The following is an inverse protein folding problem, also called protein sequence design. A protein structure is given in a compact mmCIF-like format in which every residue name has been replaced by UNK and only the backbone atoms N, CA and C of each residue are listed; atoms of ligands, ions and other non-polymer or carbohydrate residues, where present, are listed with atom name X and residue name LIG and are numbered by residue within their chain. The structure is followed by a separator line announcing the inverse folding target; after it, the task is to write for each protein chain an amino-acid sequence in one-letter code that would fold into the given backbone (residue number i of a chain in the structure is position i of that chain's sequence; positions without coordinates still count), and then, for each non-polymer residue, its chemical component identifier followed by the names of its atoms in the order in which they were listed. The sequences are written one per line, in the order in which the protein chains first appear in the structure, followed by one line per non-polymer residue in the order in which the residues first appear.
data_IF_129723253327
#
_entry.id   IF_129723253327
#
_cell.length_a   1.000
_cell.length_b   1.000
_cell.length_c   1.000
_cell.angle_alpha   90.00
_cell.angle_beta   90.00
_cell.angle_gamma   90.00
#
_symmetry.space_group_name_H-M   'P 1'
#
loop_
_entity.id
_entity.type
_entity.pdbx_description
1 polymer ?
#
# COMPACT_ATOMS: atom_id res chain seq x y z
N UNK A 1 46.20 -42.58 68.27
CA UNK A 1 45.04 -41.46 67.17
C UNK A 1 44.23 -42.19 66.16
N UNK A 2 43.21 -41.59 66.22
CA UNK A 2 41.99 -42.85 65.49
C UNK A 2 42.03 -41.45 63.79
N UNK A 3 41.91 -42.76 62.97
CA UNK A 3 41.63 -42.22 61.66
C UNK A 3 40.60 -42.90 61.28
N UNK A 4 39.30 -42.10 60.66
CA UNK A 4 37.93 -42.94 60.84
C UNK A 4 38.12 -43.09 59.08
N UNK A 5 37.08 -44.34 59.26
CA UNK A 5 37.00 -45.37 58.02
C UNK A 5 36.07 -44.69 57.43
N UNK A 6 35.94 -44.08 56.50
CA UNK A 6 34.32 -43.51 55.67
C UNK A 6 34.22 -44.98 55.12
N UNK A 7 32.13 -45.15 55.19
CA UNK A 7 31.74 -46.24 54.41
C UNK A 7 31.43 -45.71 52.78
N UNK A 8 32.31 -46.63 52.05
CA UNK A 8 32.08 -46.29 50.29
C UNK A 8 30.34 -46.75 50.55
N UNK A 9 29.33 -45.90 50.48
CA UNK A 9 28.22 -45.67 49.68
C UNK A 9 28.16 -46.02 48.49
N UNK A 10 27.95 -47.16 47.76
CA UNK A 10 27.73 -47.15 46.88
C UNK A 10 26.92 -45.99 46.06
N UNK A 11 27.44 -45.63 45.27
CA UNK A 11 26.91 -44.87 44.05
C UNK A 11 25.91 -45.02 43.08
N UNK A 12 24.89 -45.89 43.21
CA UNK A 12 23.49 -46.53 42.34
C UNK A 12 23.81 -45.52 41.43
N UNK A 13 24.62 -45.79 40.02
CA UNK A 13 24.09 -44.84 38.86
C UNK A 13 23.30 -44.59 38.91
N UNK A 14 22.27 -43.79 38.56
CA UNK A 14 20.86 -43.70 37.66
C UNK A 14 20.82 -44.22 36.51
N UNK A 15 20.38 -45.82 36.03
CA UNK A 15 20.07 -45.79 34.86
C UNK A 15 19.11 -44.92 34.31
N UNK A 16 19.51 -44.64 32.84
CA UNK A 16 19.00 -43.39 32.33
C UNK A 16 17.67 -44.34 32.07
N UNK A 17 16.04 -44.47 32.78
CA UNK A 17 15.13 -44.78 32.05
C UNK A 17 14.72 -45.01 30.75
N UNK A 18 14.99 -45.86 29.65
CA UNK A 18 14.55 -45.25 28.52
C UNK A 18 13.18 -44.66 27.91
N UNK A 19 12.25 -45.30 28.92
CA UNK A 19 10.89 -44.10 29.17
C UNK A 19 10.70 -42.84 28.92
N UNK A 20 11.83 -41.97 29.98
CA UNK A 20 11.94 -40.78 29.83
C UNK A 20 12.79 -39.75 28.82
N UNK A 21 13.96 -40.82 27.74
CA UNK A 21 14.51 -40.51 26.90
C UNK A 21 13.11 -40.49 25.98
N UNK A 22 12.50 -41.19 25.19
CA UNK A 22 11.45 -41.35 24.19
C UNK A 22 10.25 -40.29 24.68
N UNK A 23 10.24 -39.68 25.96
CA UNK A 23 9.06 -38.72 26.14
C UNK A 23 9.77 -37.03 25.62
N UNK A 24 10.95 -37.26 25.88
CA UNK A 24 11.86 -35.80 25.20
C UNK A 24 12.34 -36.03 23.69
N UNK A 25 12.12 -37.20 22.96
CA UNK A 25 12.91 -36.81 21.74
C UNK A 25 11.18 -37.08 20.75
N UNK A 26 10.04 -38.16 21.88
CA UNK A 26 9.16 -37.66 21.16
C UNK A 26 8.30 -36.03 21.08
N UNK A 27 8.58 -35.21 22.08
CA UNK A 27 8.62 -33.93 22.62
C UNK A 27 9.00 -33.13 21.64
N UNK A 28 10.54 -33.40 21.13
CA UNK A 28 11.30 -32.26 20.62
C UNK A 28 10.41 -33.03 18.75
N UNK A 29 9.73 -34.49 18.52
CA UNK A 29 9.35 -34.44 17.07
C UNK A 29 8.01 -33.90 17.24
N UNK A 30 7.18 -33.74 18.38
CA UNK A 30 6.07 -32.81 18.43
C UNK A 30 6.01 -31.75 18.28
N UNK A 31 7.26 -30.85 18.85
CA UNK A 31 7.50 -29.75 17.99
C UNK A 31 8.05 -29.01 17.05
N UNK A 32 8.91 -30.10 16.24
CA UNK A 32 9.21 -29.77 14.72
C UNK A 32 7.95 -30.04 14.04
N UNK A 33 7.11 -31.15 14.53
CA UNK A 33 5.63 -31.07 13.30
C UNK A 33 4.88 -30.21 13.73
N UNK A 34 4.91 -29.20 14.87
CA UNK A 34 4.16 -27.95 15.18
C UNK A 34 4.59 -27.06 14.46
N UNK A 35 5.85 -26.39 14.68
CA UNK A 35 7.02 -25.52 13.70
C UNK A 35 6.46 -26.06 12.38
N UNK A 36 6.38 -27.01 10.91
CA UNK A 36 6.18 -27.46 10.16
C UNK A 36 4.82 -26.94 9.87
N UNK A 37 3.78 -26.86 10.83
CA UNK A 37 2.64 -26.22 10.41
C UNK A 37 2.52 -24.92 10.43
N UNK A 38 2.72 -24.33 11.78
CA UNK A 38 2.98 -23.13 11.80
C UNK A 38 3.53 -22.19 10.35
N UNK A 39 4.65 -22.75 9.88
CA UNK A 39 5.38 -22.52 8.93
C UNK A 39 4.46 -22.44 7.81
N UNK A 40 3.78 -23.28 6.84
CA UNK A 40 3.04 -23.81 5.94
C UNK A 40 1.89 -22.35 6.24
N UNK A 41 1.35 -22.34 7.30
CA UNK A 41 0.12 -21.48 7.38
C UNK A 41 0.65 -20.21 6.97
N UNK A 42 1.67 -19.76 7.79
CA UNK A 42 2.11 -18.25 7.92
C UNK A 42 2.72 -17.84 6.00
N UNK A 43 3.23 -18.92 5.17
CA UNK A 43 3.37 -18.36 3.88
C UNK A 43 1.90 -18.54 3.16
N UNK A 44 0.76 -19.18 3.16
CA UNK A 44 -0.42 -18.66 2.83
C UNK A 44 -0.95 -16.95 2.76
N UNK A 45 -0.85 -16.85 4.64
CA UNK A 45 -1.00 -16.01 4.96
C UNK A 45 -0.57 -14.48 4.05
N UNK A 46 0.79 -15.15 4.48
CA UNK A 46 1.61 -13.90 3.36
C UNK A 46 1.62 -13.52 1.90
N UNK A 47 1.29 -14.59 1.50
CA UNK A 47 0.81 -14.19 0.18
C UNK A 47 -0.14 -13.81 -0.28
N UNK A 48 -1.18 -14.14 0.51
CA UNK A 48 -2.48 -13.67 0.09
C UNK A 48 -2.07 -11.80 0.52
N UNK A 49 -1.59 -11.58 1.72
CA UNK A 49 -1.59 -10.55 2.15
C UNK A 49 -0.83 -9.24 0.71
N UNK A 50 0.52 -9.99 0.46
CA UNK A 50 0.92 -9.13 -0.52
C UNK A 50 0.26 -9.19 -1.85
N UNK A 51 -0.61 -10.24 -1.88
CA UNK A 51 -1.34 -9.66 -3.79
C UNK A 51 -2.57 -8.42 -3.21
N UNK A 52 -2.91 -8.65 -1.53
CA UNK A 52 -4.01 -7.58 -1.32
C UNK A 52 -3.15 -6.48 -1.40
N UNK A 53 -2.21 -6.31 -1.17
CA UNK A 53 -1.44 -4.64 -0.83
C UNK A 53 -1.09 -4.38 -2.22
N UNK A 54 -0.91 -5.25 -3.25
CA UNK A 54 -0.61 -5.04 -4.54
C UNK A 54 -2.16 -4.27 -5.12
N UNK A 55 -2.69 -4.92 -5.09
CA UNK A 55 -4.31 -4.57 -5.11
C UNK A 55 -4.33 -3.21 -4.88
N UNK A 56 -4.80 -3.03 -3.59
CA UNK A 56 -4.73 -1.28 -3.66
C UNK A 56 -3.42 -0.23 -4.15
N UNK A 57 -2.71 -1.18 -4.23
CA UNK A 57 -1.29 0.04 -4.91
C UNK A 57 -2.18 0.23 -6.18
N UNK A 58 -2.85 -0.81 -7.34
CA UNK A 58 -3.17 -0.75 -8.39
C UNK A 58 -4.50 -0.34 -8.49
N UNK A 59 -4.84 0.21 -7.33
CA UNK A 59 -6.25 0.74 -7.63
C UNK A 59 -6.02 2.36 -7.03
N UNK A 60 -5.11 2.72 -6.39
CA UNK A 60 -4.75 4.10 -6.15
C UNK A 60 -4.43 4.68 -6.85
N UNK A 61 -3.16 3.56 -7.99
CA UNK A 61 -2.74 4.27 -8.98
C UNK A 61 -3.81 4.29 -10.05
N UNK A 62 -4.86 3.54 -10.41
CA UNK A 62 -6.40 4.22 -10.96
C UNK A 62 -6.92 5.44 -10.75
N UNK A 63 -7.12 5.26 -9.27
CA UNK A 63 -7.64 7.11 -9.11
C UNK A 63 -6.62 8.18 -9.42
N UNK A 64 -5.67 8.12 -9.30
CA UNK A 64 -4.58 9.01 -10.12
C UNK A 64 -4.66 9.31 -11.30
N UNK A 65 -4.92 7.94 -12.19
CA UNK A 65 -4.80 8.31 -13.39
C UNK A 65 -6.69 9.21 -13.88
N UNK A 66 -7.29 9.32 -13.34
CA UNK A 66 -8.67 9.84 -13.10
C UNK A 66 -8.25 11.57 -12.87
N UNK A 67 -8.76 11.79 -14.34
CA UNK A 67 -7.93 13.95 -13.75
C UNK A 67 -9.49 14.42 -13.30
N UNK A 68 -9.42 15.08 -11.95
CA UNK A 68 -10.52 15.53 -11.30
C UNK A 68 -9.99 17.56 -11.60
N UNK A 69 -9.48 18.03 -12.48
CA UNK A 69 -9.72 19.01 -13.06
C UNK A 69 -8.45 20.33 -12.13
N UNK A 70 -8.09 19.73 -11.37
CA UNK A 70 -6.92 20.15 -10.41
C UNK A 70 -5.68 19.90 -10.98
N UNK A 71 -4.95 21.58 -10.38
CA UNK A 71 -3.57 21.33 -10.96
C UNK A 71 -2.79 20.44 -9.97
N UNK A 72 -2.48 19.56 -10.86
CA UNK A 72 -1.72 18.49 -9.86
C UNK A 72 -0.24 18.28 -10.61
N UNK A 73 1.38 18.91 -9.72
CA UNK A 73 2.57 19.02 -10.63
C UNK A 73 2.83 17.68 -10.79
N UNK A 74 2.08 16.50 -10.61
CA UNK A 74 2.34 15.00 -11.34
C UNK A 74 1.93 14.84 -12.67
N UNK A 75 1.30 16.13 -13.08
CA UNK A 75 0.49 15.80 -14.30
C UNK A 75 1.62 16.33 -15.70
N UNK A 76 2.57 17.24 -15.18
CA UNK A 76 3.88 17.36 -15.84
C UNK A 76 5.24 16.70 -15.82
N UNK A 77 4.64 15.25 -15.24
CA UNK A 77 6.23 14.54 -15.20
C UNK A 77 6.30 14.04 -16.27
N UNK A 78 5.24 13.88 -17.15
CA UNK A 78 5.83 13.25 -18.48
C UNK A 78 5.86 13.53 -19.45
N UNK A 79 6.17 15.25 -19.39
CA UNK A 79 6.66 15.98 -20.43
C UNK A 79 8.09 16.09 -20.31
N UNK A 80 8.51 15.57 -21.78
CA UNK A 80 9.82 16.07 -22.02
C UNK A 80 10.38 16.95 -22.94
N UNK A 81 11.35 17.94 -22.15
CA UNK A 81 11.97 19.41 -22.53
C UNK A 81 12.99 19.05 -23.57
N UNK A 82 13.33 19.44 -24.84
CA UNK A 82 14.50 19.91 -25.54
C UNK A 82 15.67 21.00 -25.06
N UNK A 83 16.13 20.24 -23.99
CA UNK A 83 17.17 21.41 -23.85
C UNK A 83 18.78 20.73 -23.87
N UNK A 84 19.45 21.80 -24.55
CA UNK A 84 20.73 21.46 -25.50
C UNK A 84 20.78 20.97 -26.30
N UNK A 85 19.77 19.77 -26.88
CA UNK A 85 19.45 19.09 -27.69
C UNK A 85 19.37 17.54 -26.93
N UNK A 86 19.44 17.73 -25.93
CA UNK A 86 18.70 16.37 -25.39
C UNK A 86 17.39 16.56 -25.07
N UNK A 87 16.39 15.44 -24.74
CA UNK A 87 14.84 15.27 -24.35
C UNK A 87 15.39 15.19 -22.49
N UNK A 88 14.82 16.17 -21.70
CA UNK A 88 15.00 15.99 -20.28
C UNK A 88 13.83 16.23 -19.65
N UNK A 89 13.24 15.88 -18.73
CA UNK A 89 12.14 15.83 -18.60
C UNK A 89 12.11 17.30 -17.39
N UNK A 90 10.38 17.50 -17.80
CA UNK A 90 10.29 19.65 -17.18
C UNK A 90 10.17 19.29 -15.55
N UNK A 91 10.44 18.48 -15.05
CA UNK A 91 10.69 18.36 -13.66
C UNK A 91 12.14 18.45 -13.44
N UNK A 92 12.79 18.58 -13.70
CA UNK A 92 14.51 18.57 -13.51
C UNK A 92 14.77 20.31 -14.34
N UNK A 93 14.23 20.69 -15.53
CA UNK A 93 14.52 21.89 -15.55
C UNK A 93 13.82 23.24 -14.97
N UNK A 94 12.58 22.65 -14.02
CA UNK A 94 11.70 23.54 -13.49
C UNK A 94 11.38 23.38 -12.86
N UNK A 95 11.28 24.08 -11.81
CA UNK A 95 10.53 24.27 -10.27
C UNK A 95 8.59 24.26 -10.31
N UNK A 96 8.09 23.52 -10.20
CA UNK A 96 6.59 23.04 -10.61
C UNK A 96 6.08 23.58 -8.82
N UNK A 97 5.25 24.54 -8.72
CA UNK A 97 4.41 24.64 -7.64
C UNK A 97 2.86 24.89 -7.85
N UNK A 98 2.11 24.91 -7.29
CA UNK A 98 0.59 25.18 -7.14
C UNK A 98 -0.32 26.17 -6.19
N UNK A 99 0.15 27.35 -6.83
CA UNK A 99 -0.47 28.57 -6.46
C UNK A 99 -2.17 28.56 -5.55
N UNK A 100 -2.40 27.91 -6.55
CA UNK A 100 -4.11 28.06 -6.47
C UNK A 100 -4.27 26.50 -7.03
N UNK A 101 -5.74 26.26 -6.47
CA UNK A 101 -6.23 24.81 -7.31
C UNK A 101 -6.48 24.60 -9.03
N UNK A 102 -6.38 25.58 -9.22
CA UNK A 102 -6.85 25.37 -10.50
C UNK A 102 -5.30 26.33 -11.87
N UNK A 103 -4.48 26.41 -10.94
CA UNK A 103 -3.84 27.42 -11.39
C UNK A 103 -2.18 26.57 -11.28
N UNK A 104 -1.51 25.82 -12.25
CA UNK A 104 0.13 25.45 -11.81
C UNK A 104 1.32 26.59 -12.46
N UNK A 105 1.76 26.85 -11.71
CA UNK A 105 2.85 27.89 -11.77
C UNK A 105 4.45 26.80 -12.16
N UNK A 106 4.89 27.11 -12.84
CA UNK A 106 6.31 26.21 -13.44
C UNK A 106 7.43 28.07 -14.17
N UNK A 107 8.15 27.72 -12.21
CA UNK A 107 9.40 28.60 -13.46
C UNK A 107 10.79 27.82 -13.74
N UNK A 108 10.75 27.90 -14.68
CA UNK A 108 12.54 27.52 -15.25
C UNK A 108 13.42 28.10 -14.46
N UNK A 109 14.58 27.27 -14.56
CA UNK A 109 16.03 27.65 -14.05
C UNK A 109 16.46 28.52 -14.76
N UNK A 110 16.15 28.52 -15.86
CA UNK A 110 16.77 29.42 -17.19
C UNK A 110 15.95 29.66 -18.11
N UNK A 111 16.18 31.13 -17.99
CA UNK A 111 15.16 32.05 -19.13
C UNK A 111 15.12 31.56 -20.73
N UNK A 112 16.45 31.01 -20.97
CA UNK A 112 16.49 30.49 -22.46
C UNK A 112 15.24 29.35 -22.62
N UNK A 113 15.34 28.35 -21.59
CA UNK A 113 14.50 27.07 -21.75
C UNK A 113 12.89 27.41 -22.03
N UNK A 114 12.49 28.87 -21.51
CA UNK A 114 10.86 29.00 -21.50
C UNK A 114 10.23 28.45 -22.76
N UNK A 115 11.19 29.06 -23.76
CA UNK A 115 10.46 28.71 -25.30
C UNK A 115 10.26 27.83 -25.56
N UNK A 116 11.16 26.39 -25.16
CA UNK A 116 11.15 25.38 -25.34
C UNK A 116 9.97 24.12 -24.46
N UNK A 117 9.55 25.17 -23.14
CA UNK A 117 8.88 24.24 -21.95
C UNK A 117 7.30 24.95 -22.47
N UNK A 118 7.05 26.14 -23.15
CA UNK A 118 6.04 26.45 -23.61
C UNK A 118 5.36 25.40 -25.04
N UNK A 119 6.36 24.78 -25.79
CA UNK A 119 6.14 24.40 -26.79
C UNK A 119 6.37 22.79 -26.76
N UNK A 120 6.86 22.56 -25.40
CA UNK A 120 6.71 20.91 -25.01
C UNK A 120 5.43 21.03 -24.40
N UNK A 121 4.59 21.91 -23.87
CA UNK A 121 3.37 21.86 -23.18
C UNK A 121 2.51 22.21 -24.30
N UNK A 122 2.44 22.95 -24.72
CA UNK A 122 1.44 22.85 -25.97
C UNK A 122 1.30 21.45 -27.37
N UNK A 123 2.39 20.96 -27.08
CA UNK A 123 2.49 20.01 -27.92
C UNK A 123 2.04 18.53 -27.27
N UNK A 124 2.33 18.58 -26.08
CA UNK A 124 1.65 17.76 -24.80
C UNK A 124 -0.14 17.96 -25.00
N UNK A 125 -0.42 15.97 -24.79
CA UNK A 125 -1.90 16.02 -24.86
C UNK A 125 -2.91 16.57 -24.15
N UNK A 126 -2.06 17.48 -23.08
CA UNK A 126 -3.09 18.39 -21.83
C UNK A 126 -4.00 19.18 -22.33
N UNK A 127 -4.00 19.70 -23.36
CA UNK A 127 -4.68 20.59 -23.76
C UNK A 127 -4.58 21.78 -23.27
N UNK A 128 -3.81 22.45 -22.59
CA UNK A 128 -3.97 23.73 -21.50
C UNK A 128 -3.01 24.49 -22.51
N UNK A 129 -3.37 26.10 -22.31
CA UNK A 129 -2.76 27.07 -23.03
C UNK A 129 -2.00 27.69 -21.69
N UNK A 130 -0.49 27.71 -21.84
CA UNK A 130 0.96 28.40 -20.88
C UNK A 130 0.67 29.74 -21.23
N UNK A 131 0.12 30.80 -20.36
CA UNK A 131 0.53 32.06 -20.22
C UNK A 131 2.00 32.68 -19.76
N UNK A 132 2.71 33.49 -20.36
CA UNK A 132 3.88 33.99 -19.84
C UNK A 132 4.05 34.83 -19.33
N UNK A 133 4.44 34.59 -18.02
CA UNK A 133 4.80 36.36 -17.29
C UNK A 133 6.48 36.47 -17.54
N UNK A 134 7.33 36.05 -18.33
CA UNK A 134 8.57 36.80 -18.75
C UNK A 134 9.58 35.81 -17.88
N UNK A 135 8.99 35.63 -16.53
CA UNK A 135 10.05 34.50 -15.86
C UNK A 135 8.92 33.24 -14.84
N UNK A 136 7.79 33.34 -15.10
CA UNK A 136 7.15 32.18 -15.14
C UNK A 136 6.09 31.57 -15.82
N UNK A 137 6.05 30.48 -16.26
CA UNK A 137 4.83 29.96 -17.03
C UNK A 137 3.63 29.60 -15.86
N UNK A 138 2.32 30.02 -16.64
CA UNK A 138 1.29 29.90 -15.77
C UNK A 138 0.04 29.40 -16.39
N UNK A 139 -0.25 27.69 -16.18
CA UNK A 139 -0.76 27.19 -16.58
C UNK A 139 -2.48 27.47 -16.00
N UNK A 140 -3.50 27.52 -16.83
CA UNK A 140 -5.03 27.42 -16.35
C UNK A 140 -5.52 26.43 -16.90
N UNK A 141 -6.41 25.75 -15.44
CA UNK A 141 -6.89 24.72 -15.81
C UNK A 141 -8.57 25.29 -16.25
N UNK A 142 -9.36 24.49 -16.93
CA UNK A 142 -10.73 24.79 -16.94
C UNK A 142 -11.50 24.19 -16.24
N UNK A 143 -12.20 25.03 -15.43
CA UNK A 143 -13.26 23.98 -14.09
C UNK A 143 -14.47 23.20 -14.74
N UNK A 144 -14.49 22.05 -13.91
CA UNK A 144 -14.96 20.58 -14.30
C UNK A 144 -16.87 21.36 -14.65
N UNK A 145 -17.54 21.42 -15.49
CA UNK A 145 -18.55 21.12 -15.29
C UNK A 145 -19.60 20.42 -14.44
N UNK A 146 -20.87 20.36 -13.62
CA UNK A 146 -21.27 19.50 -12.76
C UNK A 146 -21.88 17.93 -13.56
N UNK A 147 -22.26 18.25 -14.97
CA UNK A 147 -22.10 17.01 -15.31
C UNK A 147 -20.94 15.84 -15.26
N UNK A 148 -19.77 16.51 -16.29
CA UNK A 148 -18.71 15.93 -16.12
C UNK A 148 -18.48 15.11 -14.76
N UNK A 149 -18.26 16.22 -13.42
CA UNK A 149 -18.11 15.44 -12.46
C UNK A 149 -18.64 14.25 -12.18
N UNK A 150 -20.33 13.98 -12.39
CA UNK A 150 -20.84 12.86 -12.44
C UNK A 150 -20.74 11.91 -13.20
N UNK A 151 -20.61 12.23 -14.41
CA UNK A 151 -19.86 10.87 -15.12
C UNK A 151 -18.33 9.92 -14.44
N UNK A 152 -17.23 11.52 -13.86
CA UNK A 152 -16.50 10.92 -13.17
C UNK A 152 -16.39 10.01 -12.11
N UNK A 153 -17.57 10.66 -11.29
CA UNK A 153 -17.97 9.33 -10.22
C UNK A 153 -18.43 8.19 -10.66
N UNK A 154 -18.85 7.84 -11.83
CA UNK A 154 -19.40 6.51 -11.92
C UNK A 154 -18.36 5.72 -12.84
N UNK A 155 -16.98 6.31 -13.23
CA UNK A 155 -16.05 6.09 -13.50
C UNK A 155 -15.12 5.51 -12.12
N UNK A 156 -14.83 6.26 -11.16
CA UNK A 156 -14.67 5.69 -10.15
C UNK A 156 -15.39 4.97 -9.33
N UNK A 157 -16.84 4.95 -9.10
CA UNK A 157 -17.33 3.83 -8.20
C UNK A 157 -17.10 2.47 -9.52
N UNK A 158 -16.90 2.19 -10.63
CA UNK A 158 -16.60 1.10 -11.29
C UNK A 158 -15.29 0.64 -10.97
N UNK A 159 -14.10 1.57 -10.71
CA UNK A 159 -12.81 1.01 -10.54
C UNK A 159 -12.53 0.54 -8.55
N UNK A 160 -13.51 1.42 -8.35
CA UNK A 160 -13.55 0.30 -6.51
C UNK A 160 -14.36 -0.66 -7.10
N UNK A 161 -15.23 -0.49 -7.88
CA UNK A 161 -15.50 -2.16 -7.63
C UNK A 161 -14.61 -3.37 -8.47
N UNK A 162 -13.77 -2.74 -9.23
CA UNK A 162 -12.74 -3.62 -9.82
C UNK A 162 -11.73 -4.07 -8.81
N UNK A 163 -11.66 -3.00 -7.84
CA UNK A 163 -10.54 -3.40 -6.86
C UNK A 163 -11.38 -3.95 -5.65
N UNK A 164 -12.67 -4.11 -5.55
CA UNK A 164 -13.49 -5.31 -4.04
C UNK A 164 -13.61 -6.87 -4.87
N UNK A 165 -13.92 -7.20 -6.15
CA UNK A 165 -13.72 -8.12 -7.42
C UNK A 165 -12.80 -8.94 -7.29
N UNK A 166 -11.62 -7.90 -7.15
CA UNK A 166 -9.81 -8.46 -7.06
C UNK A 166 -9.42 -9.12 -5.58
N UNK A 167 -10.07 -8.69 -4.97
CA UNK A 167 -10.12 -8.80 -2.99
C UNK A 167 -10.98 -10.16 -2.93
N UNK A 168 -11.95 -10.32 -3.86
CA UNK A 168 -12.93 -11.82 -3.46
C UNK A 168 -12.23 -12.60 -4.30
N UNK A 169 -11.95 -11.92 -5.40
CA UNK A 169 -10.67 -13.75 -6.22
C UNK A 169 -9.50 -13.71 -5.74
N UNK A 170 -8.58 -13.04 -4.84
CA UNK A 170 -7.65 -13.58 -4.04
C UNK A 170 -8.04 -14.18 -2.71
N UNK A 171 -9.18 -13.68 -1.81
CA UNK A 171 -9.92 -15.07 -1.31
C UNK A 171 -10.19 -16.18 -1.84
N UNK A 172 -10.57 -16.57 -2.78
CA UNK A 172 -11.33 -17.48 -3.31
C UNK A 172 -9.69 -18.34 -3.53
N UNK A 173 -8.65 -17.34 -4.08
CA UNK A 173 -7.26 -18.54 -4.62
C UNK A 173 -6.82 -18.76 -3.01
N UNK A 174 -7.07 -18.20 -1.95
CA UNK A 174 -6.14 -18.85 -0.76
C UNK A 174 -7.05 -20.18 -0.46
N UNK A 175 -8.54 -19.99 -0.28
CA UNK A 175 -9.15 -20.98 0.16
C UNK A 175 -9.38 -22.06 -0.88
N UNK A 176 -8.93 -22.10 -2.02
CA UNK A 176 -8.65 -23.10 -3.28
C UNK A 176 -6.87 -23.48 -2.74
N UNK A 177 -5.95 -22.88 -2.46
CA UNK A 177 -4.78 -23.41 -2.21
C UNK A 177 -4.93 -24.17 -0.61
N UNK A 178 -5.43 -23.56 0.18
CA UNK A 178 -5.70 -24.26 1.58
C UNK A 178 -6.90 -25.68 1.14
N UNK A 179 -7.57 -26.07 0.60
CA UNK A 179 -8.54 -27.12 -0.18
C UNK A 179 -7.37 -28.07 0.05
N UNK A 180 -6.51 -27.81 -1.30
CA UNK A 180 -5.73 -28.86 -1.92
C UNK A 180 -4.57 -28.79 -0.80
N UNK A 181 -3.63 -28.49 0.15
CA UNK A 181 -3.08 -28.99 1.09
C UNK A 181 -3.97 -29.90 2.27
N UNK A 182 -5.13 -29.33 2.57
CA UNK A 182 -6.18 -30.36 3.06
C UNK A 182 -6.02 -32.34 2.67
N UNK A 183 -6.51 -32.00 1.10
CA UNK A 183 -6.38 -33.01 0.09
C UNK A 183 -4.75 -34.04 0.46
N UNK A 184 -3.72 -33.14 0.46
CA UNK A 184 -2.71 -33.27 0.51
C UNK A 184 -1.98 -33.99 1.98
N UNK A 185 -2.99 -33.98 2.93
CA UNK A 185 -2.79 -34.26 4.28
C UNK A 185 -1.48 -33.13 4.89
N UNK A 186 -1.35 -32.34 4.99
CA UNK A 186 -0.45 -31.33 5.21
C UNK A 186 -0.99 -30.84 6.11
N UNK A 187 -1.88 -30.64 6.25
CA UNK A 187 -3.12 -29.77 7.32
C UNK A 187 -4.46 -30.22 7.82
N UNK A 188 -4.80 -30.73 9.11
CA UNK A 188 -5.85 -30.68 9.92
C UNK A 188 -6.87 -29.95 9.78
N UNK A 189 -8.00 -30.21 9.29
CA UNK A 189 -9.37 -29.77 8.97
C UNK A 189 -9.84 -28.46 10.25
N UNK A 190 -9.20 -28.91 11.33
CA UNK A 190 -9.15 -27.38 12.36
C UNK A 190 -7.91 -26.40 12.02
N UNK A 191 -7.06 -26.25 11.14
CA UNK A 191 -6.55 -25.24 10.69
C UNK A 191 -6.76 -24.60 9.83
N UNK A 192 -7.21 -25.52 8.80
CA UNK A 192 -8.13 -24.96 7.49
C UNK A 192 -9.34 -23.59 7.89
N UNK A 193 -9.72 -24.45 8.99
CA UNK A 193 -11.10 -23.40 9.76
C UNK A 193 -10.55 -22.12 10.03
N UNK A 194 -9.81 -22.17 10.97
CA UNK A 194 -8.81 -20.93 11.60
C UNK A 194 -8.09 -20.44 10.59
N UNK A 195 -7.64 -20.53 9.66
CA UNK A 195 -7.48 -20.04 8.16
C UNK A 195 -7.76 -19.25 7.84
N UNK A 196 -9.40 -19.98 7.55
CA UNK A 196 -10.47 -19.18 6.33
C UNK A 196 -10.78 -18.46 7.51
N UNK A 197 -10.82 -18.30 8.87
CA UNK A 197 -11.27 -16.95 9.99
C UNK A 197 -10.50 -15.56 9.65
N UNK A 198 -9.14 -16.39 9.45
CA UNK A 198 -8.05 -15.25 9.67
C UNK A 198 -8.16 -14.54 8.43
N UNK A 199 -8.02 -15.30 7.19
CA UNK A 199 -8.22 -14.88 6.07
C UNK A 199 -9.33 -13.98 5.87
N UNK A 200 -10.61 -14.18 6.23
CA UNK A 200 -11.57 -13.19 6.08
C UNK A 200 -11.83 -12.27 6.80
N UNK A 201 -11.14 -12.27 7.97
CA UNK A 201 -11.04 -10.86 8.89
C UNK A 201 -9.34 -10.13 7.96
N UNK A 202 -8.93 -10.34 7.31
CA UNK A 202 -7.53 -9.47 6.60
C UNK A 202 -8.68 -8.88 5.60
N UNK A 203 -9.17 -9.38 4.81
CA UNK A 203 -9.80 -9.30 3.46
C UNK A 203 -10.96 -8.42 3.81
N UNK A 204 -11.66 -8.28 5.29
CA UNK A 204 -12.58 -7.20 5.76
C UNK A 204 -11.96 -5.84 6.04
N UNK A 205 -10.53 -6.19 6.92
CA UNK A 205 -9.84 -4.93 6.59
C UNK A 205 -9.43 -4.30 5.10
N UNK A 206 -9.22 -5.32 4.73
CA UNK A 206 -8.36 -4.39 3.25
C UNK A 206 -9.99 -3.71 2.56
N UNK A 207 -11.40 -4.65 2.53
CA UNK A 207 -12.62 -3.98 1.63
C UNK A 207 -12.93 -2.31 2.59
N UNK A 208 -12.30 -2.52 3.91
CA UNK A 208 -13.01 -0.81 4.73
C UNK A 208 -11.88 -0.27 4.14
N UNK A 209 -10.20 -0.37 4.25
CA UNK A 209 -9.23 0.21 3.19
C UNK A 209 -9.50 0.85 1.48
N UNK A 210 -10.30 -0.13 1.02
CA UNK A 210 -10.73 0.68 -0.31
C UNK A 210 -12.03 1.72 -0.44
N UNK A 211 -12.97 1.24 0.65
CA UNK A 211 -13.39 2.29 0.72
C UNK A 211 -13.56 3.46 1.30
N UNK A 212 -12.18 4.02 2.47
CA UNK A 212 -11.78 4.77 2.75
C UNK A 212 -11.65 5.95 2.04
N UNK A 213 -10.75 5.07 0.58
CA UNK A 213 -10.10 5.50 -0.55
C UNK A 213 -11.22 6.18 -1.29
N UNK A 214 -11.99 5.29 -1.68
CA UNK A 214 -13.19 5.55 -2.58
C UNK A 214 -13.73 7.25 -1.89
N UNK A 215 -14.38 7.29 -0.49
CA UNK A 215 -15.07 8.06 -0.22
C UNK A 215 -14.45 9.47 -0.15
N UNK A 216 -13.12 9.37 0.17
CA UNK A 216 -12.03 10.49 0.22
C UNK A 216 -11.89 10.67 -1.38
N UNK A 217 -11.84 9.89 -2.32
CA UNK A 217 -12.11 10.22 -3.89
C UNK A 217 -13.00 10.72 -4.26
N UNK A 218 -13.92 10.37 -3.46
CA UNK A 218 -15.63 11.16 -3.91
C UNK A 218 -16.06 12.43 -3.22
N UNK A 219 -15.76 12.88 -2.01
CA UNK A 219 -15.54 13.62 -1.24
C UNK A 219 -14.74 14.81 -2.53
N UNK A 220 -13.95 14.51 -2.44
CA UNK A 220 -12.71 14.96 -3.30
C UNK A 220 -12.86 15.47 -4.66
N UNK A 221 -13.99 15.09 -5.68
CA UNK A 221 -14.54 15.39 -6.66
C UNK A 221 -15.63 16.45 -6.17
N UNK A 222 -16.60 15.70 -5.51
CA UNK A 222 -17.87 16.76 -5.50
C UNK A 222 -17.19 17.89 -4.50
N UNK A 223 -16.71 18.29 -3.80
CA UNK A 223 -16.33 19.64 -3.16
C UNK A 223 -15.07 20.26 -3.58
N UNK A 224 -14.24 19.42 -4.12
CA UNK A 224 -13.00 20.23 -4.56
C UNK A 224 -11.96 20.34 -3.56
N UNK A 225 -12.07 19.59 -2.36
CA UNK A 225 -11.05 19.98 -1.02
C UNK A 225 -10.56 18.48 -0.90
N UNK A 226 -9.04 19.39 -1.29
CA UNK A 226 -8.31 18.02 -0.80
C UNK A 226 -8.00 18.27 1.18
N UNK A 227 -9.08 17.09 1.71
CA UNK A 227 -8.42 17.33 3.50
C UNK A 227 -6.89 17.06 3.23
N UNK A 228 -5.80 17.97 3.39
CA UNK A 228 -4.40 17.65 3.34
C UNK A 228 -4.60 17.33 4.70
N UNK A 229 -3.86 15.42 4.83
CA UNK A 229 -3.37 15.06 5.80
C UNK A 229 -3.70 14.82 7.49
N UNK A 230 -4.50 14.78 7.98
CA UNK A 230 -4.76 14.99 9.03
C UNK A 230 -6.03 14.27 9.65
N UNK A 231 -6.85 13.52 8.99
CA UNK A 231 -8.43 12.45 9.26
C UNK A 231 -8.09 10.96 9.01
N UNK A 232 -6.88 10.85 9.31
CA UNK A 232 -6.50 9.18 9.02
C UNK A 232 -6.05 8.11 10.85
N UNK A 233 -5.99 9.75 11.80
CA UNK A 233 -5.97 9.03 12.72
C UNK A 233 -6.86 9.09 14.10
N UNK A 234 -8.32 9.67 13.61
CA UNK A 234 -9.06 9.70 14.42
C UNK A 234 -10.28 8.92 15.11
N UNK A 235 -9.30 7.62 15.27
CA UNK A 235 -10.01 6.55 15.94
C UNK A 235 -9.19 6.17 17.39
N UNK A 236 -8.37 6.67 18.27
CA UNK A 236 -7.65 6.77 19.31
C UNK A 236 -8.39 7.81 20.14
N UNK A 237 -8.59 8.04 21.02
CA UNK A 237 -9.02 8.92 22.25
C UNK A 237 -7.65 9.44 22.71
N UNK A 238 -6.97 9.92 22.78
CA UNK A 238 -6.11 11.30 23.56
C UNK A 238 -5.70 12.13 23.15
N UNK A 239 -5.82 13.60 23.73
CA UNK A 239 -5.45 14.30 23.95
C UNK A 239 -4.00 14.25 23.93
N UNK A 240 -2.75 15.80 22.88
CA UNK A 240 -1.94 16.18 23.68
C UNK A 240 -1.31 16.54 22.11
N UNK A 241 -1.34 18.02 21.85
CA UNK A 241 -0.70 18.83 22.08
C UNK A 241 0.34 19.51 21.67
N UNK A 242 0.60 20.37 20.62
CA UNK A 242 1.66 20.98 20.48
C UNK A 242 2.65 20.64 19.28
N UNK A 243 3.20 21.96 18.50
CA UNK A 243 3.81 22.00 17.16
C UNK A 243 3.71 21.83 16.18
N UNK A 244 3.46 22.66 14.92
CA UNK A 244 4.07 23.50 13.56
C UNK A 244 5.64 23.10 13.67
N UNK A 245 5.44 22.71 12.04
CA UNK A 245 6.30 23.17 11.14
C UNK A 245 5.84 23.39 9.79
N UNK A 246 5.79 24.37 9.23
CA UNK A 246 5.68 24.59 7.70
C UNK A 246 7.36 24.74 7.58
N UNK A 247 7.74 23.63 6.79
CA UNK A 247 8.81 23.94 5.37
C UNK A 247 8.67 22.94 4.43
#
# INVERSE_FOLDING_TARGET
MATPTIPVRSILQPHPNPSKALFFVRGLLLLLLEKSVEAEKSVIAKDAKGRMEKTIETVRQNFNSVRTGRANPAMLDKIEVEYYGSPVSLKSVAQISTPDASSLLVQPYDKSSLKAIEKAIVGSDLGMTPNNDGEVIRLTLPQLTSERKKELLKVVAKQAEEGKVALRNIRRDALKACEKLEKEKKLSEDIVKDLSSDLQKLTEEYMKKIDAVYKQKEKFIIFGICHSRSEMSDSLPYQVVVVMVCV
#
